data_IF_798620417502
#
_entry.id   IF_798620417502
#
_cell.length_a   1.000
_cell.length_b   1.000
_cell.length_c   1.000
_cell.angle_alpha   90.00
_cell.angle_beta   90.00
_cell.angle_gamma   90.00
#
_symmetry.space_group_name_H-M   'P 1'
#
loop_
_entity.id
_entity.type
_entity.pdbx_description
1 polymer ?
#
# COMPACT_ATOMS: atom_id res chain seq x y z
N UNK A 1 -25.80 -30.17 -20.11
CA UNK A 1 -25.69 -30.02 -18.19
C UNK A 1 -25.96 -28.82 -17.89
N UNK A 2 -26.64 -28.71 -17.23
CA UNK A 2 -27.53 -27.47 -16.71
C UNK A 2 -26.05 -26.87 -15.71
N UNK A 3 -26.66 -25.39 -15.55
CA UNK A 3 -25.36 -24.78 -15.21
C UNK A 3 -25.68 -24.69 -13.73
N UNK A 4 -25.00 -24.66 -12.89
CA UNK A 4 -24.61 -24.07 -11.42
C UNK A 4 -25.49 -22.94 -10.93
N UNK A 5 -26.65 -23.37 -10.26
CA UNK A 5 -27.33 -22.27 -9.89
C UNK A 5 -27.71 -21.65 -8.56
N UNK A 6 -28.29 -20.72 -8.13
CA UNK A 6 -28.49 -19.93 -6.31
C UNK A 6 -29.03 -21.24 -5.93
N UNK A 7 -29.96 -21.81 -6.49
CA UNK A 7 -30.89 -22.83 -6.09
C UNK A 7 -30.21 -24.18 -5.86
N UNK A 8 -29.02 -24.33 -6.32
CA UNK A 8 -28.38 -25.70 -6.32
C UNK A 8 -27.48 -25.69 -5.19
N UNK A 9 -26.93 -24.23 -4.68
CA UNK A 9 -26.24 -23.68 -3.72
C UNK A 9 -27.08 -24.05 -2.32
N UNK A 10 -28.02 -23.34 -2.70
CA UNK A 10 -29.15 -23.43 -1.37
C UNK A 10 -29.35 -24.93 -0.97
N UNK A 11 -29.23 -25.82 -1.43
CA UNK A 11 -29.34 -27.23 -1.97
C UNK A 11 -28.60 -27.91 -1.10
N UNK A 12 -27.23 -27.61 -1.18
CA UNK A 12 -26.27 -27.93 -0.97
C UNK A 12 -26.16 -27.47 0.77
N UNK A 13 -25.87 -25.96 0.54
CA UNK A 13 -25.50 -25.27 2.25
C UNK A 13 -26.75 -25.98 3.37
N UNK A 14 -28.19 -26.11 2.79
CA UNK A 14 -29.00 -26.16 3.99
C UNK A 14 -28.75 -27.41 4.85
N UNK A 15 -28.40 -28.30 4.84
CA UNK A 15 -27.65 -29.57 5.58
C UNK A 15 -26.84 -29.25 6.19
N UNK A 16 -25.91 -28.43 5.82
CA UNK A 16 -24.07 -28.70 6.54
C UNK A 16 -24.58 -27.39 7.23
N UNK A 17 -26.09 -26.28 6.91
CA UNK A 17 -25.38 -24.60 7.97
C UNK A 17 -26.88 -25.24 9.22
N UNK A 18 -27.70 -26.65 8.79
CA UNK A 18 -28.91 -26.92 9.61
C UNK A 18 -28.37 -28.05 10.99
N UNK A 19 -26.96 -27.97 10.73
CA UNK A 19 -26.04 -28.70 11.90
C UNK A 19 -25.76 -27.52 13.19
N UNK A 20 -26.54 -26.25 12.75
CA UNK A 20 -26.17 -25.54 13.84
C UNK A 20 -26.26 -25.68 14.87
N UNK A 21 -25.19 -25.15 16.53
CA UNK A 21 -25.24 -25.21 17.83
C UNK A 21 -26.70 -24.96 18.08
N UNK A 22 -26.71 -25.59 19.23
CA UNK A 22 -28.19 -25.56 20.01
C UNK A 22 -28.96 -24.25 20.17
N UNK A 23 -28.28 -23.20 20.50
CA UNK A 23 -27.94 -22.09 20.82
C UNK A 23 -28.55 -21.39 19.71
N UNK A 24 -27.93 -21.34 18.52
CA UNK A 24 -28.27 -20.69 17.27
C UNK A 24 -29.47 -20.65 16.90
N UNK A 25 -30.00 -19.45 16.26
CA UNK A 25 -31.22 -18.96 15.73
C UNK A 25 -31.15 -18.14 14.27
N UNK A 26 -30.08 -18.00 14.16
CA UNK A 26 -29.49 -17.14 12.54
C UNK A 26 -28.50 -18.03 12.45
N UNK A 27 -27.65 -17.35 11.53
CA UNK A 27 -26.25 -17.13 11.20
C UNK A 27 -25.94 -16.56 9.90
N UNK A 28 -25.50 -15.96 9.60
CA UNK A 28 -24.31 -14.76 8.51
C UNK A 28 -23.25 -15.15 8.15
N UNK A 29 -22.97 -15.10 6.81
CA UNK A 29 -21.40 -15.21 5.98
C UNK A 29 -21.48 -14.41 5.17
N UNK A 30 -20.38 -13.48 5.40
CA UNK A 30 -19.96 -12.98 4.07
C UNK A 30 -18.82 -13.75 3.34
N UNK A 31 -18.70 -13.73 1.88
CA UNK A 31 -17.37 -14.28 1.26
C UNK A 31 -17.52 -13.15 -0.15
N UNK A 32 -16.30 -13.27 -0.54
CA UNK A 32 -15.47 -12.76 -1.67
C UNK A 32 -15.20 -13.71 -2.76
N UNK A 33 -15.20 -13.65 -4.03
CA UNK A 33 -14.87 -14.28 -5.31
C UNK A 33 -12.92 -14.05 -5.18
N UNK A 34 -12.69 -14.44 -6.65
CA UNK A 34 -11.18 -14.29 -6.93
C UNK A 34 -11.55 -12.45 -7.49
N UNK A 35 -12.04 -12.25 -8.15
CA UNK A 35 -12.56 -10.42 -8.22
C UNK A 35 -12.26 -10.04 -7.34
N UNK A 36 -12.62 -10.14 -6.43
CA UNK A 36 -12.21 -8.76 -4.92
C UNK A 36 -10.29 -9.39 -4.66
N UNK A 37 -9.44 -9.71 -5.45
CA UNK A 37 -7.67 -10.16 -5.54
C UNK A 37 -8.03 -11.40 -4.75
N UNK A 38 -8.63 -11.60 -3.74
CA UNK A 38 -8.68 -12.49 -2.74
C UNK A 38 -9.91 -13.62 -2.93
N UNK A 39 -10.40 -14.48 -2.40
CA UNK A 39 -10.86 -15.57 -2.04
C UNK A 39 -10.92 -15.15 -0.72
N UNK A 40 -12.08 -14.95 0.22
CA UNK A 40 -12.40 -15.66 2.01
C UNK A 40 -14.09 -15.81 2.17
N UNK A 41 -13.71 -16.31 3.43
CA UNK A 41 -15.07 -16.87 3.70
C UNK A 41 -15.37 -16.01 5.63
N UNK A 42 -15.95 -15.26 5.85
CA UNK A 42 -16.19 -15.02 7.27
C UNK A 42 -17.42 -15.18 7.78
N UNK A 43 -17.87 -15.11 8.99
CA UNK A 43 -18.84 -15.18 9.82
C UNK A 43 -19.72 -16.26 10.51
N UNK A 44 -20.66 -16.63 10.78
CA UNK A 44 -21.33 -17.41 11.68
C UNK A 44 -22.29 -17.56 12.31
N UNK A 45 -22.76 -18.37 13.19
CA UNK A 45 -24.08 -18.43 13.67
C UNK A 45 -24.12 -17.46 15.08
N UNK A 46 -25.48 -16.83 15.21
CA UNK A 46 -26.28 -15.89 16.00
C UNK A 46 -27.09 -16.62 17.17
N UNK A 47 -27.37 -16.39 18.47
CA UNK A 47 -28.20 -16.61 19.36
C UNK A 47 -29.53 -15.52 18.87
N UNK A 48 -30.29 -15.77 19.93
CA UNK A 48 -31.81 -14.96 19.65
C UNK A 48 -31.39 -13.58 20.24
N UNK A 49 -30.51 -13.15 20.94
CA UNK A 49 -30.43 -11.60 21.38
C UNK A 49 -28.98 -11.15 20.29
N UNK A 50 -28.61 -11.90 19.34
CA UNK A 50 -27.64 -11.57 18.47
C UNK A 50 -26.32 -11.85 18.66
N UNK A 51 -25.95 -12.20 19.97
CA UNK A 51 -24.75 -12.08 19.79
C UNK A 51 -23.97 -13.81 19.51
N UNK A 52 -22.50 -13.77 18.95
CA UNK A 52 -22.13 -15.06 18.31
C UNK A 52 -22.37 -15.85 18.92
N UNK A 53 -22.55 -17.67 18.82
CA UNK A 53 -22.58 -18.66 18.88
C UNK A 53 -21.17 -19.48 18.82
N UNK A 54 -20.53 -19.71 19.33
CA UNK A 54 -19.40 -20.67 19.46
C UNK A 54 -19.93 -21.84 18.26
N UNK A 55 -18.95 -22.20 17.17
CA UNK A 55 -18.95 -23.05 16.38
C UNK A 55 -17.58 -23.26 16.16
N UNK A 56 -16.89 -24.53 16.84
CA UNK A 56 -15.58 -25.22 16.51
C UNK A 56 -15.36 -25.55 15.46
N UNK A 57 -16.72 -25.58 14.50
CA UNK A 57 -16.51 -26.60 13.08
C UNK A 57 -16.17 -25.63 12.44
N UNK A 58 -15.02 -25.87 11.47
CA UNK A 58 -14.92 -24.83 10.03
C UNK A 58 -15.48 -25.05 8.92
N UNK A 59 -16.76 -26.13 9.04
CA UNK A 59 -17.24 -27.18 7.58
C UNK A 59 -18.10 -26.10 7.21
N UNK A 60 -18.89 -24.89 7.58
CA UNK A 60 -20.08 -24.25 6.99
C UNK A 60 -18.94 -23.02 6.25
N UNK A 61 -17.90 -22.54 6.77
CA UNK A 61 -16.82 -21.72 6.04
C UNK A 61 -16.35 -22.62 4.79
N UNK A 62 -15.73 -23.52 5.11
CA UNK A 62 -15.42 -24.35 3.85
C UNK A 62 -16.58 -24.50 2.74
N UNK A 63 -17.67 -24.96 3.38
CA UNK A 63 -18.76 -25.17 2.17
C UNK A 63 -19.09 -23.94 1.60
N UNK A 64 -19.25 -22.59 1.93
CA UNK A 64 -19.40 -21.66 1.70
C UNK A 64 -18.80 -21.52 0.44
N UNK A 65 -16.77 -21.74 0.71
CA UNK A 65 -15.96 -21.37 0.07
C UNK A 65 -16.22 -22.07 -1.54
N UNK A 66 -16.40 -23.58 -1.59
CA UNK A 66 -16.89 -24.33 -2.24
C UNK A 66 -17.70 -23.66 -3.59
N UNK A 67 -19.19 -23.54 -2.48
CA UNK A 67 -19.86 -23.16 -3.11
C UNK A 67 -20.04 -21.84 -3.84
N UNK A 68 -19.01 -20.94 -3.53
CA UNK A 68 -18.97 -19.44 -3.80
C UNK A 68 -18.40 -19.53 -5.15
N UNK A 69 -17.24 -20.58 -4.98
CA UNK A 69 -16.27 -20.67 -6.01
C UNK A 69 -17.30 -21.11 -7.32
N UNK A 70 -17.67 -22.74 -7.43
CA UNK A 70 -19.08 -22.70 -8.41
C UNK A 70 -20.13 -22.12 -9.17
N UNK A 71 -19.98 -21.06 -8.23
CA UNK A 71 -21.00 -19.64 -8.25
C UNK A 71 -20.53 -18.57 -9.14
N UNK A 72 -19.11 -18.28 -8.94
CA UNK A 72 -18.21 -18.01 -10.08
C UNK A 72 -17.84 -18.13 -11.16
N UNK A 73 -17.64 -19.33 -11.50
CA UNK A 73 -17.39 -20.76 -12.55
C UNK A 73 -18.79 -20.59 -13.49
N UNK A 74 -20.02 -20.54 -12.55
CA UNK A 74 -21.27 -20.79 -13.45
C UNK A 74 -21.83 -18.96 -13.78
N UNK A 75 -21.28 -18.20 -13.20
CA UNK A 75 -21.42 -16.98 -13.39
C UNK A 75 -21.87 -16.58 -14.56
N UNK A 76 -23.14 -15.82 -14.92
CA UNK A 76 -23.19 -15.10 -16.46
C UNK A 76 -23.01 -13.38 -16.41
N UNK A 77 -23.43 -13.39 -15.40
CA UNK A 77 -22.88 -11.44 -14.76
C UNK A 77 -21.86 -11.71 -13.36
N UNK A 78 -21.42 -10.60 -12.83
CA UNK A 78 -19.82 -10.28 -12.48
C UNK A 78 -20.81 -9.97 -11.15
N UNK A 79 -19.80 -11.09 -10.26
CA UNK A 79 -20.55 -10.44 -8.74
C UNK A 79 -18.86 -10.83 -8.10
N UNK A 80 -18.54 -10.02 -6.96
CA UNK A 80 -17.30 -10.28 -6.27
C UNK A 80 -17.69 -10.41 -4.57
N UNK A 81 -18.93 -10.26 -3.84
CA UNK A 81 -19.25 -10.81 -2.64
C UNK A 81 -20.74 -11.41 -2.95
N UNK A 82 -20.75 -12.14 -1.62
CA UNK A 82 -21.90 -12.96 -1.82
C UNK A 82 -22.20 -13.20 0.08
N UNK A 83 -23.72 -13.02 0.16
CA UNK A 83 -23.90 -12.87 1.55
C UNK A 83 -24.92 -14.29 1.45
N UNK A 84 -24.64 -14.95 2.59
CA UNK A 84 -25.27 -16.63 2.57
C UNK A 84 -26.29 -16.41 4.25
N UNK A 85 -27.33 -16.24 4.18
CA UNK A 85 -27.65 -16.30 5.60
C UNK A 85 -28.51 -17.65 5.83
N UNK A 86 -28.87 -17.81 7.27
CA UNK A 86 -29.12 -18.48 7.46
C UNK A 86 -30.54 -18.76 8.70
N UNK A 87 -31.24 -19.33 8.65
CA UNK A 87 -32.48 -19.15 9.80
C UNK A 87 -33.11 -20.22 10.46
N UNK A 88 -33.33 -20.46 11.80
CA UNK A 88 -33.53 -21.76 12.19
C UNK A 88 -35.46 -21.60 11.84
N UNK A 89 -36.06 -22.79 11.28
CA UNK A 89 -36.73 -23.34 11.66
C UNK A 89 -37.78 -22.85 12.58
N UNK A 90 -39.17 -22.18 12.39
CA UNK A 90 -39.92 -21.95 13.30
C UNK A 90 -40.55 -23.06 14.07
N UNK A 91 -40.87 -24.13 13.01
CA UNK A 91 -41.31 -25.37 14.18
C UNK A 91 -40.01 -26.61 13.29
N UNK A 92 -40.44 -27.67 14.23
CA UNK A 92 -39.48 -29.07 13.96
C UNK A 92 -39.89 -29.49 12.72
N UNK A 93 -41.10 -29.36 11.98
CA UNK A 93 -41.28 -30.03 10.54
C UNK A 93 -40.60 -29.20 9.25
N UNK A 94 -40.63 -28.06 9.36
CA UNK A 94 -39.88 -26.86 8.76
C UNK A 94 -38.31 -27.38 8.70
N UNK A 95 -38.52 -27.04 6.97
CA UNK A 95 -36.79 -26.74 6.66
C UNK A 95 -36.39 -25.39 7.36
N UNK A 96 -35.13 -25.16 7.72
CA UNK A 96 -33.98 -23.97 7.59
C UNK A 96 -34.55 -23.43 6.43
N UNK A 97 -34.70 -21.56 6.74
CA UNK A 97 -34.08 -21.08 5.28
C UNK A 97 -32.78 -20.65 5.17
N UNK A 98 -32.34 -20.95 3.91
CA UNK A 98 -30.90 -20.40 3.41
C UNK A 98 -31.49 -19.41 2.44
N UNK A 99 -30.56 -18.18 2.41
CA UNK A 99 -30.70 -17.24 1.51
C UNK A 99 -29.48 -16.85 1.12
N UNK A 100 -28.84 -16.60 -0.34
CA UNK A 100 -27.64 -16.30 -1.26
C UNK A 100 -28.34 -15.22 -1.81
N UNK A 101 -27.33 -13.96 -1.71
CA UNK A 101 -27.31 -12.72 -2.20
C UNK A 101 -25.83 -12.49 -2.76
N UNK A 102 -26.00 -12.40 -3.92
CA UNK A 102 -24.52 -12.02 -4.68
C UNK A 102 -24.40 -10.44 -5.10
N UNK A 103 -23.90 -9.96 -4.87
CA UNK A 103 -23.47 -8.59 -5.48
C UNK A 103 -21.77 -7.63 -5.43
N UNK A 104 -22.00 -7.05 -6.56
CA UNK A 104 -20.58 -6.70 -7.77
C UNK A 104 -20.53 -5.40 -6.52
N UNK A 105 -18.95 -5.55 -5.86
CA UNK A 105 -18.28 -4.06 -5.19
C UNK A 105 -17.65 -3.87 -5.86
N UNK A 106 -17.55 -2.48 -6.61
CA UNK A 106 -16.07 -1.87 -7.04
C UNK A 106 -15.03 -1.27 -6.43
N UNK A 107 -15.81 -1.30 -5.05
CA UNK A 107 -14.26 -0.54 -4.29
C UNK A 107 -13.44 -1.80 -3.52
N UNK A 108 -13.78 -3.29 -4.07
CA UNK A 108 -12.88 -4.50 -3.29
C UNK A 108 -11.84 -4.94 -4.46
N UNK A 109 -12.32 -4.22 -6.34
CA UNK A 109 -11.67 -4.60 -7.62
C UNK A 109 -10.16 -4.61 -7.10
N UNK A 110 -8.95 -5.18 -7.64
CA UNK A 110 -8.16 -4.88 -7.42
C UNK A 110 -7.90 -4.23 -8.74
N UNK A 111 -6.89 -3.26 -8.95
CA UNK A 111 -6.17 -1.99 -9.44
C UNK A 111 -6.11 -2.66 -10.64
N UNK A 112 -6.63 -2.75 -11.97
CA UNK A 112 -5.71 -3.29 -12.94
C UNK A 112 -4.86 -2.35 -13.31
N UNK A 113 -4.29 -2.38 -14.35
CA UNK A 113 -3.11 -1.73 -15.40
C UNK A 113 -3.66 -0.47 -15.69
N UNK A 114 -4.96 -0.15 -16.63
CA UNK A 114 -5.78 0.95 -17.08
C UNK A 114 -6.22 1.79 -15.74
N UNK A 115 -6.37 1.31 -14.38
CA UNK A 115 -6.64 2.35 -13.98
C UNK A 115 -6.15 3.87 -13.65
N UNK A 116 -7.31 4.81 -14.30
CA UNK A 116 -6.99 5.90 -14.14
C UNK A 116 -6.28 6.64 -12.86
N UNK A 117 -6.52 6.13 -11.96
CA UNK A 117 -5.91 6.35 -10.91
C UNK A 117 -4.26 6.70 -11.09
N UNK A 118 -3.48 5.48 -12.02
CA UNK A 118 -2.39 6.00 -12.20
C UNK A 118 -1.91 7.02 -12.29
N UNK A 119 -2.56 7.75 -13.98
CA UNK A 119 -2.44 8.59 -14.40
C UNK A 119 -2.77 10.14 -13.48
N UNK A 120 -3.81 9.94 -12.28
CA UNK A 120 -3.68 11.04 -11.57
C UNK A 120 -2.76 11.20 -10.63
N UNK A 121 -2.18 10.05 -9.67
CA UNK A 121 -0.65 10.28 -9.23
C UNK A 121 -0.05 10.84 -9.94
N UNK A 122 0.54 10.24 -10.77
CA UNK A 122 1.59 10.60 -11.82
C UNK A 122 1.30 12.36 -11.70
N UNK A 123 0.10 12.79 -12.35
CA UNK A 123 0.38 14.19 -12.69
C UNK A 123 0.12 14.46 -11.80
N UNK A 124 -0.32 14.75 -10.22
CA UNK A 124 0.21 14.98 -9.07
C UNK A 124 1.65 15.47 -8.73
N UNK A 125 2.28 14.28 -8.55
CA UNK A 125 3.61 14.22 -8.78
C UNK A 125 4.65 14.95 -9.63
N UNK A 126 4.10 15.23 -10.97
CA UNK A 126 4.40 16.16 -11.78
C UNK A 126 4.26 17.43 -11.47
N UNK A 127 3.22 17.79 -11.45
CA UNK A 127 3.28 19.01 -10.85
C UNK A 127 3.91 19.74 -10.05
N UNK A 128 3.44 18.49 -8.88
CA UNK A 128 4.22 19.05 -7.73
C UNK A 128 5.90 19.51 -8.04
N UNK A 129 6.67 18.49 -8.85
CA UNK A 129 7.83 18.72 -8.86
C UNK A 129 8.18 19.75 -10.25
N UNK A 130 7.49 20.02 -10.66
CA UNK A 130 7.80 21.37 -11.81
C UNK A 130 7.46 22.44 -11.02
N UNK A 131 6.38 22.59 -10.00
CA UNK A 131 6.76 23.80 -9.03
C UNK A 131 8.06 24.16 -8.41
N UNK A 132 9.07 22.65 -8.03
CA UNK A 132 9.89 23.28 -6.90
C UNK A 132 11.05 23.56 -8.45
N UNK A 133 11.15 23.30 -9.67
CA UNK A 133 11.87 23.81 -10.61
C UNK A 133 11.70 23.25 -12.16
N UNK A 134 12.64 23.42 -12.80
CA UNK A 134 12.86 23.04 -14.12
C UNK A 134 13.37 20.89 -14.05
N UNK A 135 12.75 20.34 -14.48
CA UNK A 135 12.64 19.16 -14.41
C UNK A 135 13.47 18.63 -15.49
N UNK A 136 15.06 18.08 -15.47
CA UNK A 136 15.58 17.86 -16.28
C UNK A 136 15.61 17.50 -17.14
N UNK A 137 15.25 17.52 -18.96
CA UNK A 137 14.87 16.64 -19.76
C UNK A 137 16.20 15.54 -20.08
N UNK A 138 15.37 14.22 -20.42
CA UNK A 138 16.28 13.15 -20.63
C UNK A 138 17.06 12.79 -19.56
N UNK A 139 17.12 13.63 -18.31
CA UNK A 139 17.60 12.49 -17.23
C UNK A 139 16.41 11.57 -16.56
N UNK A 140 16.80 10.59 -16.47
CA UNK A 140 15.82 9.53 -15.07
C UNK A 140 16.91 8.29 -14.87
N UNK A 141 17.27 8.60 -13.49
CA UNK A 141 17.65 6.93 -13.12
C UNK A 141 16.83 6.22 -13.16
N UNK A 142 16.93 5.35 -13.66
CA UNK A 142 15.90 4.34 -13.82
C UNK A 142 16.69 2.76 -13.75
N UNK A 143 16.17 2.14 -13.24
CA UNK A 143 16.82 0.49 -13.36
C UNK A 143 15.84 -0.13 -13.97
N UNK A 144 15.22 0.37 -14.49
CA UNK A 144 14.23 -0.56 -15.73
C UNK A 144 13.65 0.62 -16.28
N UNK A 145 13.16 0.27 -17.75
CA UNK A 145 12.13 1.43 -18.52
C UNK A 145 11.19 1.73 -17.82
N UNK A 146 10.52 2.85 -17.54
CA UNK A 146 9.34 3.44 -17.72
C UNK A 146 8.13 2.79 -18.48
N UNK A 147 6.78 2.72 -17.74
CA UNK A 147 5.51 2.26 -18.56
C UNK A 147 5.23 3.84 -19.30
N UNK A 148 3.86 3.28 -19.87
CA UNK A 148 3.24 4.26 -19.96
C UNK A 148 3.20 6.11 -19.42
N UNK A 149 2.93 5.50 -18.04
CA UNK A 149 2.84 6.13 -17.19
C UNK A 149 3.75 6.50 -16.52
N UNK A 150 5.10 6.57 -16.84
CA UNK A 150 6.05 6.46 -16.08
C UNK A 150 6.76 6.05 -14.94
N UNK A 151 6.10 4.81 -14.97
CA UNK A 151 6.49 4.08 -13.30
C UNK A 151 7.62 2.89 -14.18
N UNK A 152 7.92 2.30 -13.46
CA UNK A 152 9.13 1.23 -13.98
C UNK A 152 7.79 -0.12 -13.51
N UNK A 153 8.18 -1.11 -14.62
CA UNK A 153 7.28 -2.07 -15.08
C UNK A 153 7.01 -2.89 -13.91
N UNK A 154 6.14 -2.78 -13.20
CA UNK A 154 5.19 -3.81 -12.36
C UNK A 154 6.02 -4.45 -10.88
N UNK A 155 5.20 -4.45 -9.93
CA UNK A 155 5.13 -5.10 -8.74
C UNK A 155 7.08 -4.79 -8.17
N UNK A 156 7.49 -3.71 -7.93
CA UNK A 156 8.81 -3.58 -7.49
C UNK A 156 8.47 -2.06 -7.23
N UNK A 157 9.55 -1.12 -6.35
CA UNK A 157 9.87 0.21 -5.99
C UNK A 157 9.81 0.86 -7.08
N UNK A 158 8.83 2.16 -7.36
CA UNK A 158 9.17 2.90 -8.19
C UNK A 158 10.34 3.58 -8.43
N UNK A 159 11.72 2.82 -9.16
CA UNK A 159 13.13 3.05 -9.67
C UNK A 159 13.36 4.34 -10.28
N UNK A 160 12.62 5.34 -10.47
CA UNK A 160 12.79 6.56 -11.69
C UNK A 160 12.81 7.85 -10.38
N UNK A 161 14.47 8.33 -10.69
CA UNK A 161 14.94 9.32 -9.84
C UNK A 161 14.89 10.63 -11.09
N UNK A 162 13.65 11.65 -10.86
CA UNK A 162 13.96 12.62 -11.39
C UNK A 162 15.03 13.79 -10.78
N UNK A 163 15.57 14.83 -11.99
CA UNK A 163 16.76 15.59 -11.44
C UNK A 163 15.73 17.28 -11.71
N UNK A 164 15.90 18.05 -10.73
CA UNK A 164 15.16 19.46 -10.51
C UNK A 164 16.11 20.06 -10.47
N UNK A 165 16.42 21.09 -11.86
CA UNK A 165 17.19 22.37 -11.40
C UNK A 165 16.01 23.26 -11.11
N UNK A 166 16.39 23.77 -9.81
CA UNK A 166 16.31 25.00 -9.16
C UNK A 166 17.04 26.16 -8.68
N UNK A 167 16.50 27.28 -8.27
CA UNK A 167 17.18 28.20 -8.31
C UNK A 167 18.29 28.42 -7.09
N UNK A 168 19.65 28.19 -7.01
CA UNK A 168 20.65 28.17 -6.74
C UNK A 168 21.01 26.56 -6.11
N UNK A 169 20.48 25.60 -6.96
CA UNK A 169 20.50 23.82 -6.40
C UNK A 169 19.40 22.87 -7.18
N UNK A 170 20.28 21.93 -7.17
CA UNK A 170 19.48 20.76 -7.70
C UNK A 170 19.15 19.67 -6.73
N UNK A 171 17.55 19.68 -7.03
CA UNK A 171 16.76 18.67 -6.36
C UNK A 171 16.74 17.13 -7.05
N UNK A 172 17.19 15.71 -6.62
CA UNK A 172 16.79 14.81 -6.94
C UNK A 172 15.77 13.85 -6.22
N UNK A 173 15.12 13.63 -6.81
CA UNK A 173 13.72 13.55 -6.15
C UNK A 173 12.93 11.73 -7.22
N UNK A 174 12.42 10.71 -6.00
CA UNK A 174 11.50 9.65 -6.45
C UNK A 174 10.55 9.94 -7.11
N UNK A 175 10.60 9.50 -7.97
CA UNK A 175 9.00 9.57 -8.54
C UNK A 175 8.07 8.31 -8.81
N UNK A 176 7.41 7.92 -7.84
CA UNK A 176 6.62 6.86 -7.82
C UNK A 176 6.26 6.31 -6.72
N UNK A 177 7.33 6.71 -5.37
CA UNK A 177 7.09 5.44 -4.19
C UNK A 177 6.17 5.56 -3.66
N UNK A 178 4.90 6.91 -3.95
CA UNK A 178 3.20 6.85 -3.69
C UNK A 178 2.57 6.56 -4.74
N UNK A 179 3.13 5.98 -5.75
CA UNK A 179 2.06 4.97 -6.26
C UNK A 179 1.09 4.40 -6.01
N UNK A 180 -0.13 4.38 -6.34
CA UNK A 180 -1.15 3.18 -5.83
C UNK A 180 -0.46 1.96 -5.90
N UNK A 181 -0.84 0.73 -5.16
CA UNK A 181 -0.44 -0.29 -5.32
C UNK A 181 -1.35 -1.19 -6.14
N UNK A 182 -0.77 -1.66 -7.33
CA UNK A 182 -1.26 -2.52 -8.46
C UNK A 182 -1.99 -3.94 -7.63
N UNK A 183 -3.09 -4.33 -8.09
CA UNK A 183 -3.70 -5.93 -7.70
C UNK A 183 -4.02 -5.62 -5.94
N UNK A 184 -4.17 -4.39 -5.89
CA UNK A 184 -4.24 -4.32 -4.45
C UNK A 184 -5.61 -3.51 -4.30
N UNK A 185 -6.85 -3.00 -3.80
CA UNK A 185 -7.97 -2.27 -3.36
C UNK A 185 -8.20 -1.82 -2.36
N UNK A 186 -7.40 -1.53 -1.35
CA UNK A 186 -7.18 -0.57 -0.30
C UNK A 186 -6.80 0.60 -0.71
N UNK A 187 -7.59 1.81 -0.28
CA UNK A 187 -7.08 3.26 -0.87
C UNK A 187 -6.13 3.51 -0.37
N UNK A 188 -4.76 3.30 -0.71
CA UNK A 188 -3.45 3.71 -0.20
C UNK A 188 -2.33 3.88 -1.58
N UNK A 189 -1.55 5.09 -0.95
CA UNK A 189 -0.94 5.73 -1.89
C UNK A 189 0.60 5.45 -1.69
N UNK A 190 0.61 3.85 -1.91
CA UNK A 190 1.71 3.10 -2.14
C UNK A 190 2.58 3.13 -1.12
N UNK A 191 4.13 3.52 -0.96
CA UNK A 191 4.69 3.71 0.42
C UNK A 191 4.70 4.97 1.26
N UNK A 192 3.49 6.02 0.50
CA UNK A 192 2.86 6.77 1.40
C UNK A 192 4.01 8.17 1.62
N UNK A 193 5.19 8.00 0.97
CA UNK A 193 5.68 9.54 0.76
C UNK A 193 6.65 9.44 -0.68
N UNK A 194 7.39 10.43 -0.85
CA UNK A 194 8.61 10.65 -1.63
C UNK A 194 10.02 11.26 -0.89
N UNK A 195 10.98 10.49 -1.59
CA UNK A 195 11.98 11.34 -1.30
C UNK A 195 12.68 12.15 -1.45
N UNK A 196 13.74 12.78 -1.48
CA UNK A 196 14.20 14.04 -1.92
C UNK A 196 15.73 14.36 -1.76
N UNK A 197 16.95 14.97 -2.09
CA UNK A 197 18.12 15.03 -1.93
C UNK A 197 18.31 16.43 -2.55
N UNK A 198 18.46 17.13 -1.83
CA UNK A 198 19.32 18.99 -2.26
C UNK A 198 20.53 19.08 -2.46
N UNK A 199 21.66 19.13 -3.27
CA UNK A 199 22.70 19.66 -3.46
C UNK A 199 22.70 21.41 -4.08
N UNK A 200 23.76 21.84 -3.59
CA UNK A 200 24.01 23.28 -4.24
C UNK A 200 24.07 23.38 -5.82
N UNK A 201 23.98 24.70 -6.41
CA UNK A 201 24.26 24.80 -7.82
C UNK A 201 25.77 24.91 -8.50
N UNK A 202 26.70 24.49 -7.48
CA UNK A 202 28.15 24.36 -7.90
C UNK A 202 28.48 23.19 -8.30
N UNK A 203 27.36 21.70 -7.86
CA UNK A 203 27.63 20.28 -7.61
C UNK A 203 28.18 19.06 -7.99
N UNK A 204 27.21 19.17 -9.41
CA UNK A 204 27.43 17.66 -9.37
C UNK A 204 27.46 17.89 -11.36
N UNK A 205 28.44 16.94 -11.61
CA UNK A 205 28.52 16.67 -13.15
C UNK A 205 27.09 15.67 -13.72
N UNK A 206 26.97 15.11 -14.30
CA UNK A 206 26.11 14.29 -14.71
C UNK A 206 26.66 12.76 -14.06
N UNK A 207 27.84 12.28 -13.96
CA UNK A 207 28.14 11.58 -13.32
C UNK A 207 27.48 11.32 -11.87
N UNK A 208 27.90 12.20 -11.27
CA UNK A 208 27.65 12.57 -9.79
C UNK A 208 26.18 12.26 -9.54
N UNK A 209 25.49 13.11 -10.77
CA UNK A 209 23.84 12.92 -10.12
C UNK A 209 22.97 11.21 -10.48
N UNK A 210 23.79 10.63 -11.18
CA UNK A 210 23.69 9.70 -11.91
C UNK A 210 23.62 8.59 -10.52
N UNK A 211 25.61 8.75 -9.74
CA UNK A 211 25.47 8.20 -9.04
C UNK A 211 24.14 8.34 -7.11
N UNK A 212 24.34 9.41 -7.31
CA UNK A 212 23.22 9.87 -6.35
C UNK A 212 22.03 9.80 -6.84
N UNK A 213 21.48 9.52 -8.01
CA UNK A 213 20.04 9.29 -8.51
C UNK A 213 20.09 7.32 -7.93
N UNK A 214 21.25 6.99 -8.26
CA UNK A 214 21.11 5.43 -7.86
C UNK A 214 21.50 5.12 -6.16
N UNK A 215 21.75 5.76 -5.34
CA UNK A 215 21.74 5.78 -4.20
C UNK A 215 20.32 6.29 -3.84
N UNK A 216 19.63 7.22 -4.09
CA UNK A 216 18.00 7.69 -4.08
C UNK A 216 17.30 6.35 -3.95
N UNK A 217 17.28 5.44 -5.54
CA UNK A 217 16.63 4.35 -5.65
C UNK A 217 16.92 3.35 -4.68
N UNK A 218 18.06 3.30 -4.21
CA UNK A 218 18.13 1.83 -2.78
C UNK A 218 17.76 2.93 -1.55
N UNK A 219 17.62 3.40 -1.41
CA UNK A 219 17.02 4.31 -0.46
C UNK A 219 15.36 4.01 -0.11
N UNK A 220 15.10 4.41 -1.73
CA UNK A 220 13.40 4.39 -1.82
C UNK A 220 13.11 2.85 -1.87
N UNK A 221 13.88 1.41 -1.86
CA UNK A 221 13.73 0.43 -1.94
C UNK A 221 13.76 0.01 -0.63
N UNK A 222 14.62 0.11 0.30
CA UNK A 222 14.65 0.50 2.21
C UNK A 222 13.56 0.91 2.79
N UNK A 223 12.91 2.01 1.83
CA UNK A 223 11.97 2.60 3.06
C UNK A 223 10.68 1.97 2.26
N UNK A 224 10.69 1.29 1.40
CA UNK A 224 9.67 0.53 0.67
C UNK A 224 9.31 -0.90 1.87
N UNK A 225 10.52 -1.64 1.87
CA UNK A 225 10.19 -2.84 3.10
C UNK A 225 10.54 -2.39 4.44
N UNK A 226 11.19 -1.08 4.99
CA UNK A 226 11.16 -0.85 6.50
C UNK A 226 10.01 -0.85 6.59
N UNK A 227 8.57 -1.01 6.63
CA UNK A 227 7.13 -0.83 6.88
C UNK A 227 7.18 0.94 8.12
N UNK A 228 6.17 1.58 7.30
CA UNK A 228 5.94 2.92 8.11
C UNK A 228 7.33 3.85 8.62
N UNK A 229 8.16 3.88 7.49
CA UNK A 229 9.27 4.84 8.00
C UNK A 229 8.50 6.35 7.94
N UNK A 230 7.66 6.80 7.00
CA UNK A 230 7.32 8.09 7.10
C UNK A 230 6.48 8.22 8.19
N UNK A 231 5.94 7.61 8.81
CA UNK A 231 5.42 7.14 10.23
C UNK A 231 6.49 7.72 11.47
N UNK A 232 7.93 6.73 11.11
CA UNK A 232 8.46 7.37 12.00
C UNK A 232 9.19 8.68 12.10
N UNK A 233 9.72 9.02 10.90
CA UNK A 233 10.22 10.31 10.47
C UNK A 233 8.73 11.42 10.67
N UNK A 234 8.04 10.84 10.85
CA UNK A 234 6.51 12.18 11.04
C UNK A 234 6.59 12.30 12.44
N UNK A 235 6.77 11.01 13.59
CA UNK A 235 6.74 10.96 15.20
C UNK A 235 8.25 11.34 15.51
N UNK A 236 9.10 11.80 14.91
CA UNK A 236 10.39 11.77 15.04
C UNK A 236 11.00 13.09 14.67
N UNK A 237 10.27 13.86 13.48
CA UNK A 237 10.74 14.38 12.90
C UNK A 237 12.22 14.52 11.92
N UNK A 238 13.03 13.72 12.38
CA UNK A 238 13.99 13.08 11.48
C UNK A 238 14.70 11.72 12.15
N UNK A 239 15.12 11.13 11.48
CA UNK A 239 15.83 9.77 11.74
C UNK A 239 17.02 9.15 11.37
N UNK A 240 18.13 8.55 11.82
CA UNK A 240 19.27 8.23 11.60
C UNK A 240 18.73 6.76 10.94
N UNK A 241 18.78 6.44 9.72
CA UNK A 241 18.51 5.88 8.77
C UNK A 241 19.25 4.60 8.33
N UNK A 242 20.74 4.66 7.36
CA UNK A 242 21.21 3.89 7.42
C UNK A 242 22.83 4.42 7.24
N UNK A 243 23.58 3.14 6.74
CA UNK A 243 25.00 3.13 6.53
C UNK A 243 25.34 3.16 5.01
N UNK A 244 25.83 4.26 4.52
CA UNK A 244 26.26 4.14 3.18
C UNK A 244 27.55 3.52 2.76
N UNK A 245 28.00 2.75 1.65
CA UNK A 245 29.07 2.20 1.44
C UNK A 245 30.38 3.60 1.13
N UNK A 246 31.43 2.56 0.95
CA UNK A 246 32.69 3.62 1.26
C UNK A 246 32.90 4.39 0.13
N UNK A 247 32.12 3.94 -1.05
CA UNK A 247 32.03 5.11 -2.52
C UNK A 247 31.43 5.98 -2.25
N UNK A 248 30.85 6.43 -0.75
CA UNK A 248 30.00 7.56 -0.82
C UNK A 248 30.99 8.58 0.57
N UNK A 249 32.20 7.96 0.71
CA UNK A 249 33.26 8.72 1.46
C UNK A 249 33.58 9.97 1.13
N UNK A 250 33.14 11.47 1.95
CA UNK A 250 33.60 11.19 3.40
C UNK A 250 31.89 10.63 4.11
N UNK A 251 30.82 10.75 3.50
CA UNK A 251 29.73 10.31 3.75
C UNK A 251 29.16 9.49 4.07
N UNK A 252 28.80 8.56 5.06
CA UNK A 252 28.77 7.41 6.14
C UNK A 252 27.31 6.54 6.39
N UNK A 253 26.44 8.07 6.52
CA UNK A 253 25.49 7.63 6.97
C UNK A 253 24.25 8.77 6.29
N UNK A 254 22.91 7.89 6.11
CA UNK A 254 21.83 9.02 5.41
C UNK A 254 20.93 9.18 6.71
N UNK A 255 20.77 10.47 6.96
CA UNK A 255 19.26 11.01 7.74
C UNK A 255 18.15 11.14 6.95
N UNK A 256 16.88 10.56 7.11
CA UNK A 256 15.64 11.14 6.73
C UNK A 256 14.99 12.43 7.55
N UNK A 257 14.49 13.22 6.60
CA UNK A 257 14.05 14.24 7.91
C UNK A 257 12.74 14.30 7.48
N UNK A 258 11.94 15.07 8.13
CA UNK A 258 10.61 15.98 7.58
C UNK A 258 11.01 16.96 6.76
N UNK A 259 10.19 17.12 5.71
CA UNK A 259 10.19 18.28 4.31
C UNK A 259 8.55 19.14 5.11
N UNK A 260 8.76 19.98 5.50
CA UNK A 260 7.08 20.96 5.71
C UNK A 260 6.02 20.44 4.14
N UNK A 261 6.77 20.06 2.91
CA UNK A 261 6.38 20.39 1.53
C UNK A 261 5.16 18.42 2.00
N UNK A 262 4.07 18.79 1.12
CA UNK A 262 3.15 17.45 0.72
C UNK A 262 3.09 17.77 -0.78
N UNK A 263 3.05 16.68 -1.49
CA UNK A 263 2.03 16.19 -2.51
C UNK A 263 0.70 16.37 -2.50
N UNK A 264 -0.58 17.70 -2.86
CA UNK A 264 -1.73 17.66 -3.26
C UNK A 264 -2.06 17.34 -4.14
N UNK A 265 -3.71 16.63 -4.07
CA UNK A 265 -3.89 15.70 -5.15
C UNK A 265 -3.75 14.53 -5.87
N UNK A 266 -3.11 13.40 -4.98
CA UNK A 266 -2.81 12.42 -4.60
C UNK A 266 -4.03 11.65 -4.75
N UNK A 267 -4.08 10.30 -4.89
CA UNK A 267 -5.54 9.73 -5.16
C UNK A 267 -5.91 9.39 -3.89
N UNK A 268 -5.48 8.71 -2.82
CA UNK A 268 -5.65 8.73 -1.29
C UNK A 268 -5.38 9.56 -0.52
N UNK A 269 -5.68 11.14 -0.64
CA UNK A 269 -5.17 11.77 0.22
C UNK A 269 -3.42 12.45 0.15
N UNK A 270 -3.09 13.60 0.92
CA UNK A 270 -1.88 14.24 0.31
C UNK A 270 -0.70 13.05 0.95
N UNK A 271 0.27 13.67 0.49
CA UNK A 271 1.53 12.77 0.53
C UNK A 271 2.75 13.68 0.74
N UNK A 272 3.13 12.98 2.42
CA UNK A 272 4.48 13.76 2.75
C UNK A 272 5.87 13.76 1.54
N UNK A 273 6.42 14.73 2.03
CA UNK A 273 8.31 14.29 1.72
C UNK A 273 9.08 14.30 2.69
N UNK A 274 9.70 13.54 2.25
CA UNK A 274 10.91 12.95 3.16
C UNK A 274 12.25 13.56 2.68
N UNK A 275 13.08 14.14 3.15
CA UNK A 275 14.77 14.43 2.57
C UNK A 275 15.63 13.76 3.26
N UNK A 276 15.96 13.01 2.33
CA UNK A 276 17.33 11.97 2.58
C UNK A 276 18.89 13.20 2.67
N UNK A 277 19.28 13.57 3.80
CA UNK A 277 20.57 13.85 3.95
C UNK A 277 21.82 12.82 4.04
N UNK A 278 22.54 13.12 3.40
CA UNK A 278 23.87 12.22 3.53
C UNK A 278 25.07 12.97 4.70
N UNK A 279 25.36 11.53 5.70
CA UNK A 279 26.39 12.96 6.75
C UNK A 279 27.60 12.31 6.54
N UNK A 280 28.59 12.80 7.26
CA UNK A 280 30.00 11.72 7.73
C UNK A 280 29.66 11.55 9.15
N UNK A 281 30.00 10.51 9.65
CA UNK A 281 30.02 10.15 10.84
C UNK A 281 30.20 10.91 12.07
N UNK A 282 31.32 11.67 11.57
CA UNK A 282 31.73 12.92 12.60
C UNK A 282 30.56 13.99 13.20
N UNK A 283 29.65 13.91 12.23
CA UNK A 283 28.44 14.91 12.31
C UNK A 283 27.92 14.39 13.87
N UNK A 284 27.51 13.28 13.93
CA UNK A 284 27.03 13.03 15.27
C UNK A 284 27.73 12.17 16.22
N UNK A 285 29.17 12.22 16.34
CA UNK A 285 30.05 11.72 17.09
C UNK A 285 29.80 12.29 18.99
N UNK A 286 30.06 11.09 19.31
CA UNK A 286 29.73 11.54 21.10
C UNK A 286 28.35 11.66 21.15
N UNK A 287 27.83 11.09 20.94
CA UNK A 287 25.68 10.74 20.74
C UNK A 287 25.40 9.60 21.19
N UNK A 288 24.65 9.13 22.47
CA UNK A 288 23.58 7.72 22.56
C UNK A 288 23.33 7.59 21.46
N UNK A 289 23.69 6.09 21.37
CA UNK A 289 23.39 4.98 19.99
C UNK A 289 21.87 4.35 20.92
N UNK A 290 21.41 4.55 21.81
CA UNK A 290 20.25 3.50 22.77
C UNK A 290 19.48 4.74 22.43
N UNK A 291 18.92 5.40 21.68
CA UNK A 291 17.71 6.58 21.19
C UNK A 291 17.55 5.60 20.02
N UNK A 292 15.91 5.50 20.58
CA UNK A 292 14.90 5.10 19.35
C UNK A 292 15.32 5.64 17.99
N UNK A 293 15.66 5.36 16.53
CA UNK A 293 16.44 5.95 15.51
C UNK A 293 17.19 6.66 15.59
N UNK A 294 18.56 6.90 16.52
CA UNK A 294 19.36 8.04 16.63
C UNK A 294 18.55 9.28 16.43
N UNK A 295 17.11 9.58 17.04
CA UNK A 295 16.64 10.79 16.52
C UNK A 295 17.24 12.14 16.81
N UNK A 296 17.69 12.67 18.02
CA UNK A 296 18.45 13.34 18.78
C UNK A 296 19.31 13.65 17.73
N UNK A 297 20.66 12.41 17.38
CA UNK A 297 21.43 12.79 16.84
C UNK A 297 21.27 13.44 15.77
N UNK A 298 20.08 12.99 14.72
CA UNK A 298 19.80 12.68 13.49
C UNK A 298 19.28 15.08 13.47
N UNK A 299 18.16 14.98 14.20
CA UNK A 299 18.06 16.56 14.14
C UNK A 299 19.11 17.59 14.39
N UNK A 300 19.60 17.03 15.70
CA UNK A 300 20.85 18.36 15.90
C UNK A 300 22.16 18.56 14.60
N UNK A 301 22.52 16.81 14.41
CA UNK A 301 23.38 17.34 12.78
C UNK A 301 22.74 17.67 11.46
N UNK A 302 20.89 18.31 11.70
CA UNK A 302 20.89 18.86 10.57
C UNK A 302 20.43 20.23 10.72
N UNK A 303 20.44 20.69 12.58
CA UNK A 303 20.11 21.97 12.57
C UNK A 303 21.61 22.52 12.35
N UNK A 304 22.67 22.01 12.84
CA UNK A 304 24.24 22.75 12.26
C UNK A 304 24.41 22.83 10.90
N UNK A 305 23.59 21.89 9.95
CA UNK A 305 23.90 22.53 8.45
C UNK A 305 22.60 23.66 8.24
N UNK A 306 22.01 24.09 9.12
CA UNK A 306 21.05 24.96 9.19
C UNK A 306 19.77 24.45 7.89
N UNK A 307 19.33 23.06 8.51
CA UNK A 307 18.35 22.08 7.31
C UNK A 307 17.07 22.23 9.00
N UNK A 308 15.90 23.16 8.86
CA UNK A 308 14.88 23.24 9.67
C UNK A 308 13.62 22.23 9.15
N UNK A 309 13.02 21.52 10.31
CA UNK A 309 11.90 20.33 10.30
C UNK A 309 10.60 20.67 10.33
#
# INVERSE_FOLDING_TARGET
MASYSIDDAIRELVPVLSKAPAAAVSGEWAATTMQAGHSSSTGGYRDATGKPVSDDSRDPLRIIGDVVERLDEAATERFNRVVVRWKKPALPFMRAQVTIETSFDQAIVPRGPDDPIYERAASARRAFWQSRGTVREGFAAERAPANVYAQTKWFGPHRRILAIDAPGKVILATDGLSTPWAGISEPENGVECELFMEFGAATLDAATIADWGTLLIDLGDLVADGYRVARDVEKHGAILFCRLTEDYLPLSRVILSRDPGRIDGMPFGSVPLIRATAIAATEIEGRDPDEDWGASAARQALAKRGIEL
#
